data_IF_024664218142
#
_entry.id   IF_024664218142
#
_cell.length_a   1.000
_cell.length_b   1.000
_cell.length_c   1.000
_cell.angle_alpha   90.00
_cell.angle_beta   90.00
_cell.angle_gamma   90.00
#
_symmetry.space_group_name_H-M   'P 1'
#
loop_
_entity.id
_entity.type
_entity.pdbx_description
1 polymer ?
#
# COMPACT_ATOMS: atom_id res chain seq x y z
N UNK A 1 14.92 15.59 -5.15
CA UNK A 1 15.04 13.96 -5.24
C UNK A 1 14.08 14.09 -5.12
N UNK A 2 13.75 12.74 -6.40
CA UNK A 2 12.41 11.65 -6.68
C UNK A 2 11.06 11.50 -5.91
N UNK A 3 11.72 11.72 -4.47
CA UNK A 3 10.52 10.60 -3.27
C UNK A 3 9.60 12.33 -2.75
N UNK A 4 10.65 13.22 -3.03
CA UNK A 4 9.95 14.69 -2.54
C UNK A 4 8.58 15.11 -3.79
N UNK A 5 8.92 14.91 -5.24
CA UNK A 5 8.62 14.54 -6.36
C UNK A 5 7.14 14.05 -6.52
N UNK A 6 7.35 12.77 -6.07
CA UNK A 6 6.26 12.26 -5.79
C UNK A 6 5.41 12.57 -4.56
N UNK A 7 6.01 12.46 -3.60
CA UNK A 7 4.87 13.11 -2.61
C UNK A 7 4.07 14.33 -2.54
N UNK A 8 4.92 15.19 -3.28
CA UNK A 8 4.12 16.81 -4.03
C UNK A 8 3.19 15.86 -4.74
N UNK A 9 3.56 15.40 -5.85
CA UNK A 9 2.31 15.14 -6.83
C UNK A 9 1.29 14.00 -6.65
N UNK A 10 1.50 12.83 -6.00
CA UNK A 10 1.10 12.56 -4.74
C UNK A 10 -0.27 12.63 -4.18
N UNK A 11 0.12 14.32 -3.44
CA UNK A 11 -0.72 14.66 -2.14
C UNK A 11 -2.29 14.83 -2.07
N UNK A 12 -3.05 15.08 -3.49
CA UNK A 12 -4.01 15.33 -3.77
C UNK A 12 -4.97 13.95 -3.47
N UNK A 13 -4.26 12.62 -4.41
CA UNK A 13 -4.59 11.14 -4.79
C UNK A 13 -4.51 10.80 -3.47
N UNK A 14 -3.32 10.90 -2.62
CA UNK A 14 -3.78 10.70 -1.18
C UNK A 14 -4.39 10.71 0.12
N UNK A 15 -4.96 12.01 -0.30
CA UNK A 15 -5.77 12.90 0.73
C UNK A 15 -7.44 11.91 0.44
N UNK A 16 -7.43 11.98 -0.92
CA UNK A 16 -8.67 11.62 -1.50
C UNK A 16 -8.54 9.95 -0.66
N UNK A 17 -8.00 8.97 -1.16
CA UNK A 17 -8.05 7.51 -0.63
C UNK A 17 -7.84 7.40 0.51
N UNK A 18 -6.92 8.45 1.75
CA UNK A 18 -6.83 8.77 2.87
C UNK A 18 -8.31 8.73 3.84
N UNK A 19 -9.34 9.62 3.23
CA UNK A 19 -10.55 9.91 3.53
C UNK A 19 -11.69 8.55 3.09
N UNK A 20 -11.48 7.90 1.81
CA UNK A 20 -12.43 7.12 1.58
C UNK A 20 -12.09 5.89 2.99
N UNK A 21 -10.52 5.16 3.30
CA UNK A 21 -10.41 4.33 4.03
C UNK A 21 -11.15 4.91 5.37
N UNK A 22 -10.49 5.89 5.82
CA UNK A 22 -11.01 6.46 7.04
C UNK A 22 -12.10 6.12 7.32
N UNK A 23 -13.31 6.56 6.13
CA UNK A 23 -15.23 6.68 6.31
C UNK A 23 -15.08 4.45 6.40
N UNK A 24 -14.85 4.10 5.84
CA UNK A 24 -14.83 2.57 6.02
C UNK A 24 -14.53 2.33 7.14
N UNK A 25 -13.03 2.88 7.77
CA UNK A 25 -12.30 2.08 8.80
C UNK A 25 -13.46 2.75 10.24
N UNK A 26 -14.29 3.66 10.23
CA UNK A 26 -15.08 4.07 11.17
C UNK A 26 -16.51 3.41 11.24
N UNK A 27 -16.51 3.04 9.77
CA UNK A 27 -18.15 1.92 9.98
C UNK A 27 -17.89 0.72 10.66
N UNK A 28 -16.49 0.22 10.87
CA UNK A 28 -16.45 -1.40 11.05
C UNK A 28 -16.76 -1.65 12.92
N UNK A 29 -17.95 -2.87 12.38
CA UNK A 29 -18.32 -2.87 14.00
C UNK A 29 -18.14 -4.35 14.26
N UNK A 30 -17.08 -5.23 13.76
CA UNK A 30 -17.23 -6.58 13.78
C UNK A 30 -16.48 -7.36 12.93
N UNK A 31 -15.69 -8.13 13.45
CA UNK A 31 -13.62 -8.89 12.39
C UNK A 31 -14.67 -9.18 11.32
N UNK A 32 -15.84 -9.13 11.02
CA UNK A 32 -16.21 -9.35 9.54
C UNK A 32 -15.93 -8.40 8.46
N UNK A 33 -16.43 -6.89 9.48
CA UNK A 33 -16.21 -5.92 8.17
C UNK A 33 -15.02 -5.48 8.32
N UNK A 34 -14.09 -5.68 9.46
CA UNK A 34 -12.56 -5.49 9.43
C UNK A 34 -11.77 -6.08 8.06
N UNK A 35 -12.45 -7.44 7.96
CA UNK A 35 -11.74 -8.80 6.90
C UNK A 35 -11.99 -8.09 5.71
N UNK A 36 -13.35 -7.52 5.43
CA UNK A 36 -13.48 -6.76 4.45
C UNK A 36 -13.33 -5.92 3.86
N UNK A 37 -13.00 -5.26 4.74
CA UNK A 37 -12.06 -3.58 4.60
C UNK A 37 -10.55 -4.56 3.77
N UNK A 38 -9.94 -5.13 4.77
CA UNK A 38 -8.41 -6.38 4.71
C UNK A 38 -8.64 -6.59 3.08
N UNK A 39 -9.50 -7.01 2.92
CA UNK A 39 -9.66 -7.81 1.30
C UNK A 39 -9.51 -6.90 0.40
N UNK A 40 -9.97 -5.73 0.92
CA UNK A 40 -9.66 -4.69 -0.34
C UNK A 40 -8.04 -4.45 -0.45
N UNK A 41 -7.19 -4.07 0.81
CA UNK A 41 -6.25 -3.83 0.70
C UNK A 41 -5.52 -4.92 0.08
N UNK A 42 -5.81 -6.70 0.94
CA UNK A 42 -5.34 -7.59 -0.05
C UNK A 42 -4.95 -7.91 -2.28
N UNK A 43 -6.75 -7.86 -2.41
CA UNK A 43 -6.80 -7.71 -3.65
C UNK A 43 -6.05 -6.87 -4.62
N UNK A 44 -5.58 -6.01 -3.91
CA UNK A 44 -5.00 -4.50 -4.74
C UNK A 44 -3.14 -5.03 -4.20
N UNK A 45 -2.74 -5.36 -3.27
CA UNK A 45 -1.57 -4.79 -2.96
C UNK A 45 -1.02 -6.50 -3.50
N UNK A 46 -1.83 -7.44 -3.69
CA UNK A 46 -1.33 -9.11 -4.15
C UNK A 46 -1.30 -9.16 -5.70
N UNK A 47 -1.89 -8.13 -6.16
CA UNK A 47 -2.00 -7.97 -7.41
C UNK A 47 -0.95 -7.05 -8.13
N UNK A 48 -0.75 -5.71 -7.44
CA UNK A 48 0.72 -5.00 -7.33
C UNK A 48 1.94 -5.68 -7.53
N UNK A 49 1.89 -6.38 -6.09
CA UNK A 49 3.01 -6.97 -5.65
C UNK A 49 3.58 -8.33 -7.03
N UNK A 50 2.64 -8.45 -7.65
CA UNK A 50 2.28 -9.59 -8.74
C UNK A 50 3.36 -8.72 -10.30
N UNK A 51 2.49 -7.60 -10.68
CA UNK A 51 3.08 -6.39 -11.77
C UNK A 51 4.63 -6.06 -11.29
N UNK A 52 5.46 -5.64 -10.30
CA UNK A 52 6.15 -4.64 -9.92
C UNK A 52 7.60 -6.28 -9.94
N UNK A 53 6.68 -7.86 -9.53
CA UNK A 53 7.82 -8.61 -9.31
C UNK A 53 9.05 -8.88 -10.00
N UNK A 54 8.83 -8.50 -11.65
CA UNK A 54 10.05 -8.56 -12.88
C UNK A 54 10.76 -7.88 -12.37
N UNK A 55 10.67 -6.63 -11.89
CA UNK A 55 11.39 -5.31 -12.04
C UNK A 55 12.20 -5.06 -10.85
N UNK A 56 12.09 -5.78 -9.96
CA UNK A 56 12.28 -5.24 -8.02
C UNK A 56 13.37 -6.62 -8.18
N UNK A 57 14.15 -6.47 -8.54
CA UNK A 57 15.77 -7.43 -8.50
C UNK A 57 16.39 -6.71 -6.66
N UNK A 58 17.23 -7.49 -6.66
CA UNK A 58 18.15 -7.55 -5.71
C UNK A 58 19.19 -5.62 -5.81
N UNK A 59 19.20 -5.85 -7.65
CA UNK A 59 20.06 -4.24 -7.93
C UNK A 59 19.20 -3.41 -7.55
N UNK A 60 17.80 -3.60 -7.42
CA UNK A 60 16.73 -2.56 -7.53
C UNK A 60 16.68 -2.42 -6.28
N UNK A 61 16.11 -3.40 -5.58
CA UNK A 61 16.19 -3.38 -3.94
C UNK A 61 16.41 -4.14 -2.93
N UNK A 62 17.92 -4.19 -2.55
CA UNK A 62 18.41 -5.02 -2.02
C UNK A 62 17.49 -5.94 -0.68
N UNK A 63 16.86 -5.79 0.01
CA UNK A 63 16.25 -6.12 1.17
C UNK A 63 14.39 -6.21 0.45
N UNK A 64 14.32 -6.29 -0.73
CA UNK A 64 13.02 -6.54 -1.23
C UNK A 64 11.93 -7.78 -0.81
N UNK A 65 12.68 -8.68 -0.13
CA UNK A 65 12.50 -10.37 0.90
C UNK A 65 12.26 -9.91 2.01
N UNK A 66 12.47 -9.37 2.73
CA UNK A 66 12.74 -8.64 4.45
C UNK A 66 11.32 -7.58 4.38
N UNK A 67 10.64 -7.12 2.98
CA UNK A 67 9.85 -5.92 3.28
C UNK A 67 8.53 -6.63 3.78
N UNK A 68 7.84 -6.21 4.38
CA UNK A 68 5.94 -6.44 4.20
C UNK A 68 5.59 -6.40 3.13
N UNK A 69 5.06 -7.36 2.79
CA UNK A 69 3.92 -7.65 1.57
C UNK A 69 2.57 -8.37 2.15
N UNK A 70 1.64 -8.39 1.12
CA UNK A 70 0.46 -8.79 0.49
C UNK A 70 0.33 -10.05 1.71
N UNK A 71 1.40 -10.71 2.45
CA UNK A 71 0.98 -11.87 3.11
C UNK A 71 0.61 -11.66 4.49
N UNK A 72 0.64 -10.98 4.50
CA UNK A 72 0.52 -10.08 6.09
C UNK A 72 -1.37 -9.52 6.17
N UNK A 73 -1.58 -9.04 5.21
CA UNK A 73 -3.07 -8.83 4.97
C UNK A 73 -3.73 -10.38 4.86
N UNK A 74 -3.04 -11.32 4.60
CA UNK A 74 -3.89 -12.44 4.11
C UNK A 74 -3.76 -12.77 6.00
N UNK A 75 -2.70 -12.84 6.35
CA UNK A 75 -2.46 -13.54 8.19
C UNK A 75 -3.89 -12.94 8.49
N UNK A 76 -3.62 -11.61 8.66
CA UNK A 76 -4.49 -10.20 9.27
C UNK A 76 -5.90 -10.90 8.84
N UNK A 77 -6.35 -11.30 7.65
CA UNK A 77 -7.89 -11.33 7.27
C UNK A 77 -8.26 -12.76 7.81
N UNK A 78 -7.41 -14.20 7.71
CA UNK A 78 -7.06 -15.48 8.38
C UNK A 78 -7.51 -15.15 9.88
N UNK A 79 -6.71 -14.51 11.00
CA UNK A 79 -6.42 -13.85 12.38
C UNK A 79 -8.08 -13.53 12.55
N UNK A 80 -8.52 -12.54 11.99
CA UNK A 80 -10.41 -12.43 12.18
C UNK A 80 -11.24 -13.14 11.60
N UNK A 81 -11.00 -14.21 11.51
CA UNK A 81 -12.05 -16.23 11.10
C UNK A 81 -12.53 -15.61 9.46
N UNK A 82 -11.63 -14.50 8.75
CA UNK A 82 -12.34 -14.80 7.28
C UNK A 82 -11.12 -15.70 6.16
N UNK A 83 -11.20 -15.44 5.29
CA UNK A 83 -10.74 -15.80 4.19
C UNK A 83 -10.30 -15.17 2.80
N UNK A 84 -9.50 -15.16 2.25
CA UNK A 84 -9.31 -14.90 1.11
C UNK A 84 -10.01 -15.17 -0.10
N UNK A 85 -10.89 -15.42 -0.43
CA UNK A 85 -11.86 -15.67 -1.57
C UNK A 85 -12.98 -14.58 -1.72
N UNK A 86 -13.36 -14.31 -2.95
CA UNK A 86 -14.41 -13.48 -3.45
C UNK A 86 -14.10 -12.55 -3.28
N UNK A 87 -12.34 -12.05 -4.22
CA UNK A 87 -11.96 -11.41 -3.44
C UNK A 87 -12.43 -9.74 -4.88
N UNK A 88 -12.48 -8.42 -4.73
CA UNK A 88 -12.62 -7.74 -5.33
C UNK A 88 -11.50 -7.46 -6.63
N UNK A 89 -12.53 -7.10 -7.77
CA UNK A 89 -11.40 -7.65 -9.14
C UNK A 89 -10.80 -5.79 -9.03
N UNK A 90 -9.56 -6.23 -9.30
CA UNK A 90 -8.92 -5.34 -9.18
C UNK A 90 -8.05 -4.38 -10.90
N UNK A 91 -7.70 -3.54 -10.83
CA UNK A 91 -6.68 -2.59 -11.93
C UNK A 91 -5.41 -2.26 -11.32
N UNK A 92 -4.11 -2.48 -11.87
CA UNK A 92 -2.85 -2.23 -11.32
C UNK A 92 -2.60 -1.51 -12.14
N UNK A 93 -1.34 -0.58 -11.74
CA UNK A 93 -0.60 0.65 -13.33
C UNK A 93 -0.09 -0.91 -14.43
N UNK A 94 0.01 -0.15 -15.60
CA UNK A 94 1.20 -0.67 -16.32
C UNK A 94 2.79 -0.89 -15.44
N UNK A 95 3.27 -1.55 -15.76
CA UNK A 95 4.37 -1.75 -15.03
C UNK A 95 5.58 -2.39 -15.87
N UNK A 96 6.60 -1.37 -16.84
CA UNK A 96 7.26 -1.93 -17.65
C UNK A 96 8.77 -2.42 -17.65
N UNK A 97 9.46 -1.41 -16.06
CA UNK A 97 10.42 -0.95 -15.98
C UNK A 97 10.54 -0.92 -14.39
N UNK A 98 12.22 -0.83 -13.72
CA UNK A 98 11.90 -0.32 -12.23
C UNK A 98 11.94 0.45 -11.55
N UNK A 99 11.91 1.58 -12.90
CA UNK A 99 11.70 2.97 -11.97
C UNK A 99 10.03 3.37 -12.03
N UNK A 100 9.38 2.51 -12.89
CA UNK A 100 7.80 2.60 -12.70
C UNK A 100 7.11 1.12 -11.34
N UNK A 101 7.73 0.23 -11.23
CA UNK A 101 7.85 -0.60 -10.15
C UNK A 101 7.95 0.18 -8.69
N UNK A 102 9.58 1.18 -8.74
CA UNK A 102 9.72 1.44 -7.42
C UNK A 102 8.88 2.66 -7.41
N UNK A 103 8.05 3.34 -7.94
CA UNK A 103 7.08 4.54 -7.77
C UNK A 103 5.71 3.65 -7.56
N UNK A 104 5.31 2.40 -7.99
CA UNK A 104 4.15 1.82 -7.73
C UNK A 104 4.16 1.26 -5.91
N UNK A 105 5.33 0.75 -5.85
CA UNK A 105 5.63 0.37 -4.51
C UNK A 105 5.87 1.76 -3.08
N UNK A 106 6.61 2.79 -3.75
CA UNK A 106 6.13 3.56 -3.28
C UNK A 106 4.94 4.19 -2.17
N UNK A 107 4.01 3.82 -2.65
CA UNK A 107 2.23 4.07 -2.32
C UNK A 107 1.94 2.71 -1.05
N UNK A 108 2.63 1.86 -1.47
CA UNK A 108 2.35 0.35 -0.66
C UNK A 108 3.70 0.44 0.62
N UNK A 109 5.06 1.00 0.39
CA UNK A 109 5.56 0.69 1.21
C UNK A 109 5.53 2.81 2.14
N UNK A 110 4.50 3.10 1.87
CA UNK A 110 4.34 4.92 2.55
C UNK A 110 3.17 4.50 3.16
N UNK A 111 2.56 3.56 3.03
CA UNK A 111 1.13 3.54 3.84
C UNK A 111 1.54 2.83 5.46
N UNK A 112 2.79 2.22 5.59
CA UNK A 112 3.66 1.72 6.92
C UNK A 112 3.31 2.88 7.63
N UNK A 113 3.59 4.90 7.05
CA UNK A 113 4.22 5.66 8.41
C UNK A 113 2.22 6.13 8.93
N UNK A 114 1.15 6.06 8.53
CA UNK A 114 0.24 6.11 8.56
C UNK A 114 -0.45 4.53 9.49
N UNK A 115 -0.61 3.45 9.75
CA UNK A 115 -0.54 2.58 10.13
C UNK A 115 -0.93 2.61 11.73
N UNK A 116 -0.07 2.95 12.23
CA UNK A 116 -0.35 3.55 13.98
C UNK A 116 -1.26 4.02 13.87
N UNK A 117 -1.66 4.83 13.34
CA UNK A 117 -2.59 5.34 13.49
C UNK A 117 -4.19 4.53 13.32
N UNK A 118 -4.36 4.00 12.16
CA UNK A 118 -4.86 3.29 11.65
C UNK A 118 -5.41 1.67 12.85
N UNK A 119 -3.94 1.09 13.47
CA UNK A 119 -4.40 0.78 14.32
C UNK A 119 -5.11 1.35 15.68
N UNK A 120 -4.75 2.70 15.83
CA UNK A 120 -5.26 3.10 17.32
C UNK A 120 -6.94 3.37 16.81
N UNK A 121 -7.55 3.71 15.98
CA UNK A 121 -8.61 3.70 15.91
C UNK A 121 -9.02 2.59 15.39
N UNK A 122 -8.88 1.47 14.98
CA UNK A 122 -9.52 0.40 15.33
C UNK A 122 -9.83 -0.66 16.53
N UNK A 123 -8.63 0.03 17.12
CA UNK A 123 -8.66 -0.33 18.71
C UNK A 123 -9.35 0.20 19.38
N UNK A 124 -10.12 1.72 19.22
CA UNK A 124 -10.97 2.21 19.96
C UNK A 124 -12.25 1.93 19.18
N UNK A 125 -12.42 0.78 18.62
CA UNK A 125 -13.87 0.47 17.78
C UNK A 125 -13.70 -1.21 18.30
N UNK A 126 -13.21 -1.89 19.10
CA UNK A 126 -12.97 -2.59 19.93
C UNK A 126 -12.34 -3.89 19.41
N UNK A 127 -11.44 -3.54 17.89
CA UNK A 127 -10.74 -4.23 17.56
C UNK A 127 -9.36 -5.12 18.01
N UNK A 128 -9.14 -5.79 18.63
CA UNK A 128 -7.68 -6.04 18.92
C UNK A 128 -7.01 -7.30 18.33
N UNK A 129 -7.00 -7.44 17.05
CA UNK A 129 -6.29 -8.42 16.40
C UNK A 129 -6.25 -8.21 14.74
N UNK A 130 -5.60 -8.86 14.32
CA UNK A 130 -5.42 -8.56 12.36
C UNK A 130 -5.09 -7.02 12.29
N UNK A 131 -3.95 -7.18 12.74
CA UNK A 131 -3.21 -5.38 12.92
C UNK A 131 -1.02 -5.64 12.44
N UNK A 132 -0.70 -6.66 11.81
CA UNK A 132 0.20 -7.09 11.24
C UNK A 132 0.75 -6.29 10.49
N UNK A 133 -0.29 -6.51 8.92
CA UNK A 133 0.20 -5.14 8.27
C UNK A 133 0.58 -4.22 8.22
N UNK A 134 -0.71 -3.08 9.15
CA UNK A 134 -0.46 -1.54 9.59
C UNK A 134 0.44 -1.84 10.72
N UNK A 135 1.10 -2.60 11.61
CA UNK A 135 2.29 -2.38 12.57
C UNK A 135 3.38 -2.12 11.58
N UNK A 136 3.76 -2.44 10.72
CA UNK A 136 4.90 -2.28 9.73
C UNK A 136 5.75 -2.89 10.62
N UNK A 137 7.04 -2.36 10.17
CA UNK A 137 8.36 -2.45 10.93
C UNK A 137 8.32 -2.26 12.17
N UNK A 138 7.26 -1.79 13.19
CA UNK A 138 7.43 -1.13 14.69
C UNK A 138 8.89 0.09 14.52
N UNK A 139 9.71 -0.34 15.39
CA UNK A 139 10.59 0.44 15.93
C UNK A 139 11.36 1.01 14.75
N UNK A 140 11.72 0.07 13.99
CA UNK A 140 12.44 -0.08 12.53
C UNK A 140 12.05 1.25 11.36
N UNK A 141 10.54 1.06 11.38
CA UNK A 141 9.56 1.46 10.40
C UNK A 141 10.15 3.24 9.78
N UNK A 142 10.68 3.77 10.75
CA UNK A 142 11.66 4.94 10.11
C UNK A 142 13.19 4.72 9.30
N UNK A 143 13.53 3.94 9.80
CA UNK A 143 15.18 3.10 9.10
C UNK A 143 14.45 2.45 7.65
N UNK A 144 13.86 1.27 8.18
CA UNK A 144 13.51 0.98 6.81
C UNK A 144 12.86 2.21 5.48
N UNK A 145 12.36 3.04 6.03
CA UNK A 145 11.46 3.76 4.76
C UNK A 145 12.28 4.65 4.00
N UNK A 146 13.46 5.09 5.37
CA UNK A 146 14.41 5.62 4.61
C UNK A 146 15.30 5.08 3.59
N UNK A 147 15.86 3.93 4.35
CA UNK A 147 16.70 2.90 3.40
C UNK A 147 15.45 2.87 1.68
N UNK A 148 14.49 2.59 1.95
CA UNK A 148 13.23 2.39 0.45
C UNK A 148 13.73 3.87 -0.03
N UNK A 149 13.45 5.20 0.27
CA UNK A 149 13.64 6.27 -0.38
C UNK A 149 14.93 6.69 -1.14
N UNK A 150 16.20 5.94 -0.23
CA UNK A 150 17.42 6.10 -0.67
C UNK A 150 17.59 5.06 -1.94
N UNK A 151 16.39 3.98 -2.21
CA UNK A 151 16.67 3.43 -3.27
C UNK A 151 16.36 3.67 -4.24
N UNK A 152 14.63 4.57 -3.87
CA UNK A 152 14.16 5.27 -4.80
C UNK A 152 14.68 6.32 -5.46
N UNK A 153 15.35 7.09 -4.86
CA UNK A 153 16.02 8.22 -5.31
C UNK A 153 17.21 7.95 -6.22
N UNK A 154 17.58 6.75 -6.21
CA UNK A 154 18.61 5.89 -7.03
C UNK A 154 18.45 5.34 -8.65
N UNK A 155 16.88 5.57 -8.35
CA UNK A 155 16.61 4.55 -9.95
C UNK A 155 16.45 5.05 -10.64
N UNK A 156 15.83 7.01 -10.54
CA UNK A 156 15.54 7.78 -11.83
C UNK A 156 17.05 8.64 -11.94
N UNK A 157 17.09 8.24 -13.15
CA UNK A 157 18.35 9.22 -13.87
C UNK A 157 17.73 10.49 -14.47
N UNK A 158 16.88 10.34 -15.45
CA UNK A 158 16.72 11.49 -15.99
C UNK A 158 15.23 11.79 -16.09
N UNK A 159 14.99 12.91 -16.71
CA UNK A 159 13.45 14.00 -15.96
C UNK A 159 12.40 12.62 -16.43
N UNK A 160 12.28 11.83 -17.22
CA UNK A 160 11.62 11.18 -17.79
C UNK A 160 11.28 9.91 -17.11
N UNK A 161 12.50 9.50 -16.12
CA UNK A 161 12.53 8.10 -15.17
C UNK A 161 11.36 8.99 -14.02
N UNK A 162 11.71 10.31 -13.61
CA UNK A 162 10.85 10.81 -12.04
C UNK A 162 9.76 10.85 -12.84
N UNK A 163 9.25 11.21 -14.29
CA UNK A 163 7.64 11.51 -13.97
C UNK A 163 6.97 10.16 -14.50
N UNK A 164 7.76 9.15 -15.00
CA UNK A 164 7.16 7.89 -15.31
C UNK A 164 6.74 6.68 -13.56
N UNK A 165 8.11 7.51 -12.71
CA UNK A 165 7.50 7.10 -11.61
C UNK A 165 6.68 7.56 -10.64
N UNK A 166 6.31 8.60 -11.13
CA UNK A 166 5.48 10.08 -10.46
C UNK A 166 4.02 9.21 -10.96
N UNK A 167 3.95 9.11 -12.15
CA UNK A 167 2.60 8.88 -13.00
C UNK A 167 2.20 7.18 -12.22
N UNK A 168 2.77 6.17 -12.27
CA UNK A 168 3.00 5.15 -11.87
C UNK A 168 2.30 5.42 -10.35
N UNK A 169 3.00 6.22 -9.34
CA UNK A 169 2.08 6.03 -8.30
C UNK A 169 1.53 6.89 -7.86
N UNK A 170 0.64 7.97 -8.77
CA UNK A 170 -0.60 8.25 -9.44
C UNK A 170 -1.84 7.37 -9.61
N UNK A 171 -1.06 6.79 -10.71
CA UNK A 171 -2.50 5.65 -11.19
C UNK A 171 -2.49 4.85 -9.90
N UNK A 172 -1.54 4.17 -9.02
CA UNK A 172 -1.32 3.60 -7.85
C UNK A 172 -2.89 4.28 -6.81
N UNK A 173 -2.39 5.20 -6.53
CA UNK A 173 -3.27 5.66 -5.57
C UNK A 173 -4.72 5.83 -6.47
N UNK A 174 -4.86 6.21 -7.75
CA UNK A 174 -6.22 6.09 -8.66
C UNK A 174 -6.95 5.10 -8.49
N UNK A 175 -6.27 3.80 -8.89
CA UNK A 175 -6.87 2.58 -9.11
C UNK A 175 -7.32 1.64 -7.66
N UNK A 176 -6.04 2.17 -6.46
CA UNK A 176 -6.63 1.40 -5.52
C UNK A 176 -7.61 1.92 -4.24
N UNK A 177 -7.66 3.37 -4.86
CA UNK A 177 -8.87 4.38 -4.88
C UNK A 177 -10.58 3.68 -5.09
N UNK A 178 -10.66 3.44 -5.78
CA UNK A 178 -11.74 2.83 -6.83
C UNK A 178 -12.54 1.63 -5.92
N UNK A 179 -11.34 1.26 -5.12
CA UNK A 179 -11.93 -0.22 -3.91
C UNK A 179 -12.18 0.22 -2.96
N UNK A 180 -12.36 1.35 -2.51
CA UNK A 180 -13.12 2.25 -1.65
C UNK A 180 -13.79 2.80 -1.91
N UNK A 181 -14.64 2.90 -3.26
CA UNK A 181 -15.78 4.08 -3.70
C UNK A 181 -16.97 3.29 -3.30
N UNK A 182 -18.01 3.83 -2.68
CA UNK A 182 -19.34 3.29 -2.31
C UNK A 182 -20.14 3.07 -3.73
N UNK A 183 -20.29 1.66 -3.44
CA UNK A 183 -21.28 1.31 -4.36
C UNK A 183 -22.61 1.83 -4.12
N UNK A 184 -23.37 2.82 -5.27
CA UNK A 184 -24.60 3.53 -5.17
C UNK A 184 -24.78 2.60 -5.27
N UNK A 185 -25.56 1.59 -4.58
CA UNK A 185 -27.14 0.59 -4.57
C UNK A 185 -28.40 1.42 -4.64
#
# INVERSE_FOLDING_TARGET
>A
MLSAKIKDATQTPHQQLEKKVVLQLKSIRSNADYANVLKNFYAYFSALETAIKPYITTGVLPDYAERRNSSYLKADIEELGSDVNDLPPVTVPTITNAVEAMGALYVMEGSIMGGQYIVQMLQKHGMDKGFSFFSGYGADTGRIWGAFVAQLNAVAQTEADEDAAINSANETFANFGELFESKMV
#
